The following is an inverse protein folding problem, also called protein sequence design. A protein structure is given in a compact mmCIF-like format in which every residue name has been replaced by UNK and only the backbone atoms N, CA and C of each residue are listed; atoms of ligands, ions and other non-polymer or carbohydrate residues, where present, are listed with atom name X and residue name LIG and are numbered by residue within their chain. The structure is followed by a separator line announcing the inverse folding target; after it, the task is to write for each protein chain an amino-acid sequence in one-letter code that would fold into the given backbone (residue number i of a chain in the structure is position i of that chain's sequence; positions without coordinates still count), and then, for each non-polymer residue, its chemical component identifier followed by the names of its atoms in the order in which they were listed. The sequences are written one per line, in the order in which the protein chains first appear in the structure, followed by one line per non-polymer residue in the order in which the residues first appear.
data_IF_914539487300
#
_entry.id   IF_914539487300
#
_cell.length_a   1.000
_cell.length_b   1.000
_cell.length_c   1.000
_cell.angle_alpha   90.00
_cell.angle_beta   90.00
_cell.angle_gamma   90.00
#
_symmetry.space_group_name_H-M   'P 1'
#
loop_
_entity.id
_entity.type
_entity.pdbx_description
1 polymer ?
#
# COMPACT_ATOMS: atom_id res chain seq x y z
N UNK A 1 10.82 18.97 4.84
CA UNK A 1 9.89 18.88 4.14
C UNK A 1 8.92 17.75 4.16
N UNK A 2 7.73 17.50 3.87
CA UNK A 2 7.21 16.54 3.37
C UNK A 2 7.15 15.81 2.27
N UNK A 3 7.53 14.28 1.94
CA UNK A 3 8.24 13.70 0.81
C UNK A 3 6.23 13.84 0.02
N UNK A 4 6.04 13.99 -1.41
CA UNK A 4 5.51 13.48 -2.21
C UNK A 4 5.06 12.18 -2.13
N UNK A 5 4.16 11.75 -2.65
CA UNK A 5 3.24 10.90 -2.60
C UNK A 5 4.36 9.83 -3.51
N UNK A 6 5.08 9.97 -4.61
CA UNK A 6 5.78 9.48 -5.44
C UNK A 6 7.46 9.13 -4.99
N UNK A 7 7.48 10.16 -4.09
CA UNK A 7 8.93 10.34 -3.58
C UNK A 7 8.87 8.69 -2.64
N UNK A 8 8.16 9.01 -1.52
CA UNK A 8 7.39 7.47 -1.05
C UNK A 8 7.19 6.13 -1.50
N UNK A 9 6.45 6.11 -2.48
CA UNK A 9 6.46 5.31 -4.07
C UNK A 9 7.80 4.91 -3.93
N UNK A 10 8.45 5.57 -4.26
CA UNK A 10 10.02 4.68 -5.02
C UNK A 10 11.03 4.68 -3.59
N UNK A 11 10.76 5.23 -2.63
CA UNK A 11 11.31 4.77 -1.37
C UNK A 11 10.77 3.06 -1.22
N UNK A 12 9.75 2.85 -1.30
CA UNK A 12 9.42 1.78 -0.86
C UNK A 12 9.03 0.50 -1.75
N UNK A 13 9.11 1.08 -3.25
CA UNK A 13 9.26 0.63 -4.19
C UNK A 13 8.18 -0.09 -4.61
N UNK A 14 7.45 0.94 -4.33
CA UNK A 14 5.94 0.89 -5.13
C UNK A 14 5.36 0.90 -6.26
N UNK A 15 4.88 0.01 -7.18
CA UNK A 15 4.65 -0.08 -8.69
C UNK A 15 3.54 1.46 -8.41
N UNK A 16 3.24 2.43 -9.45
CA UNK A 16 2.44 3.45 -9.72
C UNK A 16 1.19 3.18 -10.31
N UNK A 17 1.39 1.80 -11.43
CA UNK A 17 0.82 1.15 -12.11
C UNK A 17 0.87 -0.49 -11.49
N UNK A 18 -0.28 -1.26 -11.71
CA UNK A 18 -0.07 -2.70 -11.28
C UNK A 18 -1.54 -3.84 -11.21
N UNK A 19 -1.32 -4.69 -10.93
CA UNK A 19 -2.82 -5.61 -10.74
C UNK A 19 -3.05 -6.19 -9.52
N UNK A 20 -3.80 -5.92 -8.77
CA UNK A 20 -4.00 -6.92 -7.58
C UNK A 20 -2.77 -8.17 -6.84
N UNK A 21 -3.27 -8.66 -7.84
CA UNK A 21 -2.21 -10.20 -7.66
C UNK A 21 -0.76 -9.90 -7.56
N UNK A 22 -0.54 -9.02 -8.34
CA UNK A 22 0.99 -8.38 -8.73
C UNK A 22 1.68 -7.78 -7.54
N UNK A 23 0.66 -6.85 -7.16
CA UNK A 23 1.10 -6.06 -5.80
C UNK A 23 1.12 -6.81 -4.29
N UNK A 24 0.48 -8.28 -4.28
CA UNK A 24 -0.17 -8.83 -3.25
C UNK A 24 1.84 -9.74 -3.23
N UNK A 25 2.06 -10.23 -4.23
CA UNK A 25 3.05 -10.72 -4.59
C UNK A 25 4.57 -10.23 -4.29
N UNK A 26 4.29 -8.96 -4.46
CA UNK A 26 5.66 -8.13 -4.12
C UNK A 26 5.67 -7.79 -2.49
N UNK A 27 4.88 -8.15 -1.74
CA UNK A 27 4.27 -7.79 -0.55
C UNK A 27 4.66 -8.93 0.08
N UNK A 28 4.12 -9.85 -0.37
CA UNK A 28 3.91 -11.47 0.72
C UNK A 28 4.98 -11.43 1.29
N UNK A 29 6.14 -11.61 0.43
CA UNK A 29 8.06 -11.95 0.50
C UNK A 29 8.04 -10.88 1.45
N UNK A 30 7.79 -9.99 2.30
CA UNK A 30 8.50 -8.85 3.02
C UNK A 30 6.92 -8.49 4.21
N UNK A 31 6.15 -9.81 4.81
CA UNK A 31 5.88 -9.60 5.53
C UNK A 31 4.39 -8.59 5.77
N UNK A 32 4.27 -8.38 4.25
CA UNK A 32 3.20 -7.67 4.07
C UNK A 32 1.69 -8.01 3.64
N UNK A 33 0.70 -7.05 3.24
CA UNK A 33 -0.86 -7.51 3.44
C UNK A 33 -1.33 -6.65 2.37
N UNK A 34 -2.48 -7.51 1.86
CA UNK A 34 -3.20 -6.02 1.40
C UNK A 34 -4.89 -6.81 1.65
N UNK A 35 -5.81 -5.90 1.32
CA UNK A 35 -7.13 -6.50 1.60
C UNK A 35 -8.08 -5.67 0.33
N UNK A 36 -8.79 -6.02 -0.10
CA UNK A 36 -9.61 -5.20 -1.12
C UNK A 36 -10.60 -4.73 -0.49
N UNK A 37 -11.08 -3.21 -0.83
CA UNK A 37 -12.32 -2.35 0.15
C UNK A 37 -12.72 -1.75 -1.13
N UNK A 38 -13.89 -2.63 -1.46
CA UNK A 38 -15.18 -1.63 -2.33
C UNK A 38 -13.94 -1.34 -4.00
N UNK A 39 -13.31 -0.51 -4.55
CA UNK A 39 -13.14 -0.21 -5.38
C UNK A 39 -11.52 0.48 -5.17
N UNK A 40 -11.12 -0.14 -4.08
CA UNK A 40 -9.51 0.30 -3.76
C UNK A 40 -8.92 -1.26 -3.21
N UNK A 41 -7.66 -1.08 -3.37
CA UNK A 41 -6.96 -2.15 -2.53
C UNK A 41 -6.35 -1.62 -1.48
N UNK A 42 -6.28 -1.97 -0.14
CA UNK A 42 -5.20 -1.49 0.94
C UNK A 42 -4.33 -1.97 1.05
N UNK A 43 -3.51 -1.43 1.27
CA UNK A 43 -1.95 -2.26 1.58
C UNK A 43 -1.20 -1.84 2.58
N UNK A 44 -0.63 -3.32 3.67
CA UNK A 44 0.65 -2.67 4.59
C UNK A 44 1.60 -3.24 4.29
N UNK A 45 2.64 -2.85 3.83
CA UNK A 45 4.09 -3.05 3.30
C UNK A 45 4.85 -2.91 4.52
N UNK A 46 6.10 -3.61 4.40
CA UNK A 46 7.20 -3.74 5.39
C UNK A 46 8.65 -3.08 4.28
N UNK A 47 9.61 -2.12 5.34
CA UNK A 47 10.52 -1.25 4.80
C UNK A 47 11.48 -1.83 5.97
N UNK A 48 12.33 -2.10 6.20
CA UNK A 48 13.12 -2.26 7.22
C UNK A 48 13.83 -0.33 8.32
N UNK A 49 13.09 -0.42 8.89
CA UNK A 49 13.71 1.23 9.67
C UNK A 49 13.98 0.99 11.04
N UNK A 50 15.76 1.50 11.45
CA UNK A 50 16.22 1.16 12.32
C UNK A 50 15.51 1.38 14.34
N UNK A 51 14.58 2.32 13.60
CA UNK A 51 13.96 3.14 14.85
C UNK A 51 12.59 2.00 15.12
N UNK A 52 12.64 0.79 14.59
CA UNK A 52 11.59 -0.38 15.03
C UNK A 52 10.17 0.00 14.22
N UNK A 53 9.83 1.22 13.76
CA UNK A 53 8.87 0.84 13.34
C UNK A 53 8.58 1.19 11.72
N UNK A 54 8.64 -0.36 11.30
CA UNK A 54 9.05 -0.54 10.16
C UNK A 54 7.98 -0.88 8.69
N UNK A 55 6.67 -0.22 9.07
CA UNK A 55 5.45 -0.66 8.84
C UNK A 55 4.72 0.42 7.91
N UNK A 56 4.52 0.87 6.73
CA UNK A 56 3.72 1.74 6.15
C UNK A 56 2.27 1.42 4.97
N UNK A 57 1.46 2.65 5.19
CA UNK A 57 -0.06 2.21 5.06
C UNK A 57 0.12 2.82 3.14
N UNK A 58 -0.48 1.90 2.39
CA UNK A 58 -0.63 2.66 0.85
C UNK A 58 -2.14 2.05 0.63
N UNK A 59 -2.56 2.73 -0.64
CA UNK A 59 -3.48 2.54 -0.65
C UNK A 59 -3.84 2.98 -2.66
N UNK A 60 -4.24 1.93 -3.20
CA UNK A 60 -4.70 1.60 -4.47
C UNK A 60 -5.91 2.01 -4.97
N UNK A 61 -6.36 2.27 -6.29
CA UNK A 61 -7.40 1.78 -6.76
C UNK A 61 -7.84 1.70 -7.93
N UNK A 62 -9.01 0.47 -8.25
CA UNK A 62 -9.09 -0.11 -9.56
C UNK A 62 -9.51 1.29 -10.63
N UNK A 63 -8.89 1.30 -11.89
CA UNK A 63 -8.82 1.77 -12.74
C UNK A 63 -10.11 1.72 -13.60
N UNK A 64 -10.70 0.26 -14.02
CA UNK A 64 -12.08 -0.02 -14.64
C UNK A 64 -12.85 -1.16 -13.83
N UNK A 65 -13.86 -1.12 -14.35
CA UNK A 65 -14.79 -2.21 -13.34
C UNK A 65 -14.51 -3.42 -12.66
N UNK A 66 -12.88 -3.90 -13.72
CA UNK A 66 -12.61 -5.22 -13.45
C UNK A 66 -11.89 -5.24 -11.74
N UNK A 67 -12.68 -5.69 -10.91
CA UNK A 67 -12.04 -5.56 -9.32
C UNK A 67 -12.01 -7.15 -9.06
N UNK A 68 -11.36 -7.75 -10.09
CA UNK A 68 -10.89 -9.46 -9.68
C UNK A 68 -9.15 -9.08 -9.53
N UNK A 69 -8.37 -10.30 -8.99
CA UNK A 69 -6.80 -9.71 -9.10
C UNK A 69 -5.80 -9.49 -9.95
N UNK A 70 -6.21 -9.69 -11.72
CA UNK A 70 -6.12 -9.21 -12.72
C UNK A 70 -6.16 -7.53 -13.09
N UNK A 71 -7.22 -6.73 -12.28
CA UNK A 71 -7.56 -5.66 -12.47
C UNK A 71 -6.65 -4.66 -11.97
N UNK A 72 -6.49 -3.40 -12.96
CA UNK A 72 -5.91 -2.38 -13.04
C UNK A 72 -5.75 -1.46 -11.88
N UNK A 73 -5.04 -1.56 -11.31
CA UNK A 73 -5.17 -0.49 -9.97
C UNK A 73 -3.56 0.23 -9.85
N UNK A 74 -4.02 1.17 -9.37
CA UNK A 74 -3.07 2.57 -9.45
C UNK A 74 -2.84 3.26 -7.86
N UNK A 75 -1.72 3.73 -7.97
CA UNK A 75 -1.12 4.33 -5.98
C UNK A 75 -1.98 5.37 -6.33
N UNK A 76 -2.99 5.67 -5.11
CA UNK A 76 -3.53 6.68 -4.65
C UNK A 76 -3.25 7.76 -3.60
N UNK A 77 -2.57 7.02 -2.61
CA UNK A 77 -1.62 7.18 -1.25
C UNK A 77 -0.43 6.41 -0.47
N UNK A 78 0.17 7.24 0.15
CA UNK A 78 1.05 6.47 1.17
C UNK A 78 1.63 6.74 2.60
N UNK A 79 1.44 6.43 3.38
CA UNK A 79 1.37 7.01 4.67
C UNK A 79 2.54 8.40 4.87
N UNK A 80 2.13 8.95 5.51
CA UNK A 80 3.81 10.18 5.77
C UNK A 80 4.45 9.60 7.10
N UNK A 81 3.64 8.88 8.04
CA UNK A 81 4.41 7.92 9.17
C UNK A 81 5.24 5.92 8.87
N UNK A 82 5.86 5.75 9.77
CA UNK A 82 5.37 4.60 9.48
C UNK A 82 4.84 3.85 11.23
N UNK A 83 4.74 2.27 11.27
CA UNK A 83 3.99 1.68 12.36
C UNK A 83 4.73 0.69 12.29
N UNK A 84 4.33 0.19 13.96
CA UNK A 84 4.98 -0.82 14.70
C UNK A 84 4.74 -1.92 13.99
N UNK A 85 3.74 -2.45 13.08
CA UNK A 85 3.06 -3.27 12.81
C UNK A 85 2.05 -3.62 11.68
N UNK A 86 1.62 -4.60 10.77
CA UNK A 86 1.04 -3.68 9.80
C UNK A 86 -0.66 -3.81 10.33
N UNK A 87 -0.86 -3.87 11.55
CA UNK A 87 -2.08 -4.04 11.59
C UNK A 87 -2.63 -2.06 11.97
N UNK A 88 -1.55 -1.60 12.02
CA UNK A 88 -1.85 0.10 12.72
C UNK A 88 -1.86 0.62 11.11
N UNK A 89 -0.95 -0.31 10.22
CA UNK A 89 -0.70 0.42 8.77
C UNK A 89 -2.36 0.66 8.35
N UNK A 90 -2.58 -0.52 8.39
CA UNK A 90 -3.91 -0.81 7.72
C UNK A 90 -5.04 -0.09 8.46
N UNK A 91 -4.95 0.21 9.70
CA UNK A 91 -6.18 0.80 10.42
C UNK A 91 -5.62 2.62 9.96
N UNK A 92 -4.57 3.09 9.41
CA UNK A 92 -4.20 4.19 8.73
C UNK A 92 -4.84 3.95 7.38
N UNK A 93 -4.17 3.09 6.45
CA UNK A 93 -4.89 3.29 5.05
C UNK A 93 -6.80 2.63 4.86
N UNK A 94 -7.57 1.59 5.43
CA UNK A 94 -8.91 1.93 5.95
C UNK A 94 -9.30 3.72 6.56
N UNK A 95 -8.70 4.26 7.07
CA UNK A 95 -8.92 5.85 6.99
C UNK A 95 -9.01 6.40 6.00
N UNK A 96 -8.21 6.19 4.78
CA UNK A 96 -8.37 7.21 3.67
C UNK A 96 -8.93 6.12 2.67
N UNK A 97 -9.56 5.15 2.93
CA UNK A 97 -10.89 4.54 2.55
C UNK A 97 -11.88 4.98 1.79
N UNK A 98 -12.37 6.00 3.47
CA UNK A 98 -13.48 6.77 2.79
C UNK A 98 -13.62 7.56 1.70
#
# INVERSE_FOLDING_TARGET
MKKTTAQKAATYRLPEATTPENLEMKLMNNLGTILTFGDRILAAGYFYDPNGRSYYGAVYRFTTEDHTCEGDIKLVSVSDETFIDNGHAMAWAMSKAN
#
